data_IF_650084115175
#
_entry.id   IF_650084115175
#
_cell.length_a   1.000
_cell.length_b   1.000
_cell.length_c   1.000
_cell.angle_alpha   90.00
_cell.angle_beta   90.00
_cell.angle_gamma   90.00
#
_symmetry.space_group_name_H-M   'P 1'
#
loop_
_entity.id
_entity.type
_entity.pdbx_description
1 polymer ?
#
# COMPACT_ATOMS: atom_id res chain seq x y z
N UNK A 1 -5.54 -21.12 -6.77
CA UNK A 1 -6.01 -19.89 -7.53
C UNK A 1 -4.13 -19.28 -7.81
N UNK A 2 -3.43 -19.30 -9.25
CA UNK A 2 -1.76 -19.05 -8.71
C UNK A 2 -1.61 -17.85 -8.82
N UNK A 3 -2.29 -16.54 -9.49
CA UNK A 3 -2.04 -15.15 -9.01
C UNK A 3 -2.50 -14.18 -8.28
N UNK A 4 -2.42 -14.27 -7.37
CA UNK A 4 -3.48 -12.75 -6.39
C UNK A 4 -2.72 -12.01 -6.40
N UNK A 5 -3.28 -10.39 -6.57
CA UNK A 5 -3.08 -9.17 -6.15
C UNK A 5 -3.78 -8.68 -5.06
N UNK A 6 -3.11 -8.03 -4.19
CA UNK A 6 -3.89 -7.46 -3.38
C UNK A 6 -3.09 -5.70 -3.27
N UNK A 7 -4.47 -4.99 -3.49
CA UNK A 7 -4.24 -3.60 -3.12
C UNK A 7 -5.36 -2.93 -2.38
N UNK A 8 -4.86 -1.64 -2.25
CA UNK A 8 -5.53 -0.60 -1.45
C UNK A 8 -6.25 -0.10 -2.51
N UNK A 9 -7.74 0.06 -2.31
CA UNK A 9 -8.55 0.59 -2.96
C UNK A 9 -8.89 1.79 -2.58
N UNK A 10 -8.13 2.85 -1.84
CA UNK A 10 -8.59 4.01 -1.56
C UNK A 10 -7.24 5.06 -1.26
N UNK A 11 -6.80 5.69 0.05
CA UNK A 11 -5.92 6.23 -0.19
C UNK A 11 -4.74 5.52 1.12
N UNK A 12 -4.61 4.61 0.90
CA UNK A 12 -3.58 3.52 1.82
C UNK A 12 -4.55 3.85 3.31
N UNK A 13 -3.52 2.51 3.97
CA UNK A 13 -3.94 2.85 5.60
C UNK A 13 -5.99 1.68 5.33
N UNK A 14 -5.95 0.74 4.81
CA UNK A 14 -7.22 0.23 4.52
C UNK A 14 -7.50 -0.81 4.89
N UNK A 15 -5.91 -1.36 5.92
CA UNK A 15 -5.84 -2.49 6.78
C UNK A 15 -4.96 -3.85 5.75
N UNK A 16 -4.95 -3.25 4.58
CA UNK A 16 -3.85 -4.63 3.82
C UNK A 16 -3.25 -5.39 4.78
N UNK A 17 -2.71 -5.35 5.81
CA UNK A 17 -1.54 -6.00 6.17
C UNK A 17 -2.37 -7.82 7.13
N UNK A 18 -3.31 -7.18 7.66
CA UNK A 18 -4.44 -8.10 8.16
C UNK A 18 -5.00 -9.12 7.11
N UNK A 19 -5.30 -8.59 5.41
CA UNK A 19 -5.96 -9.36 4.52
C UNK A 19 -4.78 -10.00 3.78
N UNK A 20 -3.17 -9.55 3.54
CA UNK A 20 -2.56 -9.79 3.04
C UNK A 20 -2.05 -11.20 3.83
N UNK A 21 -1.58 -10.96 5.24
CA UNK A 21 -1.20 -12.16 6.25
C UNK A 21 -2.13 -13.33 6.27
N UNK A 22 -3.97 -13.36 6.27
CA UNK A 22 -4.45 -14.18 6.09
C UNK A 22 -4.46 -14.61 4.93
N UNK A 23 -4.35 -14.43 3.83
CA UNK A 23 -4.04 -15.12 1.74
C UNK A 23 -2.52 -15.28 2.24
N UNK A 24 -1.85 -14.81 2.73
CA UNK A 24 0.02 -14.92 3.41
C UNK A 24 -0.12 -17.07 3.23
N UNK A 25 -0.85 -17.42 4.46
CA UNK A 25 -1.26 -18.40 5.12
C UNK A 25 -1.30 -19.79 4.00
N UNK A 26 -2.03 -19.49 2.68
CA UNK A 26 -2.66 -20.34 1.52
C UNK A 26 -1.74 -20.19 0.51
N UNK A 27 -0.99 -18.94 0.58
CA UNK A 27 0.12 -18.71 -0.49
C UNK A 27 1.74 -19.89 -0.37
N UNK A 28 2.41 -19.94 -1.69
CA UNK A 28 3.16 -20.36 -1.67
C UNK A 28 4.77 -19.23 -1.97
N UNK A 29 3.93 -18.19 -2.46
CA UNK A 29 5.33 -17.13 -2.58
C UNK A 29 4.19 -15.75 -2.18
N UNK A 30 5.09 -14.93 -1.38
CA UNK A 30 4.47 -13.51 -1.16
C UNK A 30 5.65 -12.85 -1.96
N UNK A 31 5.41 -11.64 -2.75
CA UNK A 31 6.07 -10.92 -3.70
C UNK A 31 5.43 -9.22 -3.49
N UNK A 32 6.35 -8.64 -2.87
CA UNK A 32 6.11 -7.05 -2.29
C UNK A 32 6.48 -6.77 -4.13
N UNK A 33 5.80 -5.82 -4.82
CA UNK A 33 5.97 -5.42 -6.35
C UNK A 33 6.22 -3.76 -6.36
N UNK A 34 5.83 -3.06 -5.40
CA UNK A 34 6.36 -1.33 -5.30
C UNK A 34 6.19 -0.71 -4.11
N UNK A 35 6.63 0.22 -4.13
CA UNK A 35 6.74 1.49 -2.69
C UNK A 35 8.24 0.86 -2.21
N UNK A 36 7.77 1.33 -1.09
CA UNK A 36 9.32 1.21 -0.10
C UNK A 36 9.02 0.94 1.10
N UNK A 37 9.85 1.59 2.10
CA UNK A 37 10.38 1.79 3.28
C UNK A 37 9.07 2.72 3.44
N UNK A 38 8.53 3.08 2.79
CA UNK A 38 6.95 4.22 2.93
C UNK A 38 5.67 3.40 3.05
N UNK A 39 5.76 2.39 3.70
CA UNK A 39 4.82 1.44 3.56
C UNK A 39 4.54 1.22 5.12
N UNK A 40 3.43 0.38 5.44
CA UNK A 40 3.30 0.46 7.10
C UNK A 40 1.84 -0.67 7.13
N UNK A 41 2.72 -2.00 7.14
CA UNK A 41 2.02 -3.12 7.22
C UNK A 41 1.90 -3.75 8.54
N UNK A 42 1.21 -3.92 9.71
CA UNK A 42 0.91 -4.10 10.92
C UNK A 42 -0.04 -5.69 10.82
N UNK A 43 0.61 -6.46 11.33
CA UNK A 43 0.12 -7.91 11.39
C UNK A 43 -0.21 -8.04 12.77
N UNK A 44 -0.79 -8.85 13.37
CA UNK A 44 -1.39 -9.21 14.81
C UNK A 44 -1.13 -10.71 14.51
N UNK A 45 -0.23 -11.94 15.16
CA UNK A 45 -0.33 -13.28 15.04
C UNK A 45 0.20 -13.34 16.18
N UNK A 46 -0.26 -14.84 17.19
CA UNK A 46 -0.17 -15.02 18.48
C UNK A 46 -0.33 -13.83 19.91
N UNK A 47 -1.11 -12.84 18.85
CA UNK A 47 -1.18 -11.70 20.16
C UNK A 47 0.19 -10.63 20.42
N UNK A 48 1.07 -10.99 19.36
CA UNK A 48 1.88 -10.09 19.16
C UNK A 48 2.04 -9.33 17.65
N UNK A 49 2.17 -8.31 17.86
CA UNK A 49 2.32 -7.08 16.63
C UNK A 49 3.86 -7.47 16.47
N UNK A 50 3.47 -7.32 14.48
CA UNK A 50 4.66 -7.13 14.19
C UNK A 50 4.33 -5.43 13.30
N UNK A 51 5.42 -4.99 13.06
CA UNK A 51 5.31 -3.49 12.20
C UNK A 51 6.25 -3.91 11.07
N UNK A 52 6.15 -4.19 9.73
CA UNK A 52 7.00 -4.55 8.58
C UNK A 52 6.41 -3.33 7.22
N UNK A 53 7.99 -2.64 7.22
CA UNK A 53 7.74 -2.18 5.99
C UNK A 53 8.42 -2.46 4.88
N UNK A 54 9.40 -2.79 4.49
CA UNK A 54 10.42 -3.40 3.58
C UNK A 54 9.76 -4.78 3.21
N UNK A 55 9.81 -5.86 4.26
CA UNK A 55 9.91 -7.49 3.64
C UNK A 55 8.28 -7.26 3.94
N UNK A 56 8.47 -8.98 2.77
CA UNK A 56 6.93 -9.09 2.90
C UNK A 56 5.92 -9.85 3.87
N UNK A 57 4.77 -9.66 4.17
CA UNK A 57 3.77 -9.78 5.05
C UNK A 57 4.28 -11.77 5.33
N UNK A 58 3.95 -12.66 4.42
CA UNK A 58 4.86 -13.80 4.51
C UNK A 58 5.78 -14.69 5.53
N UNK A 59 7.04 -13.15 5.63
CA UNK A 59 8.05 -13.49 5.96
C UNK A 59 8.20 -14.39 7.73
N UNK A 60 6.69 -14.16 8.32
CA UNK A 60 6.36 -14.80 9.50
C UNK A 60 6.13 -16.28 9.32
N UNK A 61 6.10 -16.49 7.87
CA UNK A 61 5.89 -18.20 7.64
C UNK A 61 7.18 -19.14 7.07
N UNK A 62 7.97 -19.59 7.61
CA UNK A 62 9.09 -20.05 6.86
C UNK A 62 9.02 -21.15 5.87
N UNK A 63 7.95 -21.62 5.54
CA UNK A 63 7.57 -21.92 4.82
C UNK A 63 7.40 -21.70 3.59
N UNK A 64 7.24 -20.47 3.04
CA UNK A 64 6.96 -19.27 2.43
C UNK A 64 8.04 -19.03 1.70
N UNK A 65 8.25 -18.48 0.42
CA UNK A 65 9.42 -17.46 -0.32
C UNK A 65 8.80 -16.46 -0.17
N UNK A 66 9.22 -15.05 0.93
CA UNK A 66 9.29 -14.28 0.20
C UNK A 66 10.15 -13.36 -0.54
N UNK A 67 9.58 -12.63 -1.49
CA UNK A 67 10.43 -11.81 -2.50
C UNK A 67 10.07 -10.17 -2.18
N UNK A 68 11.23 -9.29 -2.80
CA UNK A 68 11.25 -8.56 -2.89
C UNK A 68 11.42 -8.07 -4.21
N UNK A 69 10.73 -7.66 -5.29
CA UNK A 69 10.43 -7.53 -6.38
C UNK A 69 11.44 -6.03 -6.41
N UNK A 70 11.97 -5.81 -7.95
CA UNK A 70 12.23 -4.69 -8.78
C UNK A 70 11.50 -3.47 -8.82
N UNK A 71 10.51 -3.47 -8.38
CA UNK A 71 9.63 -2.50 -8.91
C UNK A 71 9.98 -1.73 -7.26
N UNK A 72 10.22 -2.20 -6.04
CA UNK A 72 10.54 -2.02 -5.05
C UNK A 72 11.46 -0.88 -4.69
N UNK A 73 11.98 -0.15 -4.02
CA UNK A 73 13.17 0.79 -3.68
C UNK A 73 13.22 0.56 -2.24
N UNK A 74 14.68 0.05 -1.63
CA UNK A 74 15.38 -0.43 -0.72
C UNK A 74 16.35 0.57 -0.03
N UNK A 75 15.55 0.99 1.53
CA UNK A 75 16.96 1.98 2.43
C UNK A 75 17.93 0.49 2.88
N UNK A 76 18.86 -0.07 2.99
CA UNK A 76 19.43 -1.17 3.26
C UNK A 76 19.47 -0.84 4.94
N UNK A 77 19.72 -0.10 5.49
CA UNK A 77 19.73 0.17 6.95
C UNK A 77 18.53 -0.26 7.12
N UNK A 78 17.35 0.03 6.90
CA UNK A 78 15.70 0.08 6.92
C UNK A 78 15.69 -1.47 6.97
N UNK A 79 16.20 -2.31 5.82
CA UNK A 79 15.72 -3.81 5.57
C UNK A 79 16.43 -4.65 6.61
N UNK A 80 17.57 -4.15 6.90
CA UNK A 80 18.53 -4.87 7.47
C UNK A 80 17.88 -4.85 9.52
N UNK A 81 17.95 -3.42 9.48
CA UNK A 81 16.79 -3.23 10.76
C UNK A 81 15.64 -4.55 10.81
N UNK A 82 14.55 -4.35 10.13
CA UNK A 82 13.78 -4.87 10.28
C UNK A 82 14.20 -6.28 10.49
N UNK A 83 15.12 -6.93 9.38
CA UNK A 83 15.09 -7.97 9.33
C UNK A 83 15.98 -8.53 10.69
N UNK A 84 16.87 -7.57 11.47
CA UNK A 84 17.55 -7.93 12.44
C UNK A 84 16.60 -8.23 13.61
N UNK A 85 15.87 -7.39 13.56
CA UNK A 85 14.53 -7.19 14.31
C UNK A 85 13.76 -8.27 14.65
N UNK A 86 13.64 -8.80 13.38
CA UNK A 86 12.82 -10.01 13.24
C UNK A 86 13.38 -11.45 13.71
N UNK A 87 14.21 -11.79 13.52
CA UNK A 87 15.98 -12.24 14.19
C UNK A 87 15.69 -12.47 15.56
N UNK A 88 15.45 -11.74 16.21
CA UNK A 88 15.55 -11.00 17.74
C UNK A 88 14.35 -11.66 18.31
N UNK A 89 12.94 -11.70 17.52
CA UNK A 89 11.97 -12.52 18.01
C UNK A 89 12.15 -13.95 17.19
N UNK A 90 12.82 -15.00 16.69
CA UNK A 90 12.62 -16.26 16.24
C UNK A 90 12.38 -16.23 14.88
N UNK A 91 12.31 -15.37 14.55
CA UNK A 91 12.05 -15.49 12.39
C UNK A 91 13.42 -15.29 11.95
N UNK A 92 13.73 -16.28 11.55
CA UNK A 92 15.26 -16.50 10.56
C UNK A 92 15.37 -15.16 9.42
N UNK A 93 14.48 -15.66 8.32
CA UNK A 93 13.92 -14.92 7.74
C UNK A 93 15.36 -15.18 6.43
N UNK A 94 15.40 -16.35 6.65
CA UNK A 94 16.17 -17.13 5.53
C UNK A 94 14.98 -17.38 4.05
N UNK A 95 13.80 -16.98 4.15
CA UNK A 95 12.98 -17.65 3.13
C UNK A 95 12.85 -16.44 1.96
N UNK A 96 13.61 -14.83 2.93
CA UNK A 96 13.64 -13.59 1.77
C UNK A 96 14.23 -14.17 0.81
N UNK A 97 14.41 -13.27 -0.47
CA UNK A 97 14.58 -12.97 -1.65
C UNK A 97 14.80 -11.48 -2.23
N UNK A 98 15.68 -10.87 -2.61
CA UNK A 98 15.77 -9.58 -3.01
C UNK A 98 16.07 -9.89 -4.30
N UNK A 99 14.82 -9.22 -5.62
CA UNK A 99 15.77 -8.89 -6.86
C UNK A 99 16.66 -8.36 -6.82
N UNK A 100 17.87 -8.71 -7.51
CA UNK A 100 18.90 -7.79 -7.79
C UNK A 100 18.73 -6.48 -8.77
N UNK A 101 17.28 -6.33 -9.33
CA UNK A 101 16.79 -5.02 -10.19
C UNK A 101 16.29 -4.14 -9.51
N UNK A 102 16.34 -4.20 -7.99
CA UNK A 102 15.82 -3.92 -6.88
C UNK A 102 16.81 -2.52 -7.35
N UNK A 103 15.87 -1.19 -6.86
CA UNK A 103 17.03 0.19 -6.48
C UNK A 103 17.24 0.32 -5.01
N UNK A 104 18.29 1.16 -4.48
CA UNK A 104 18.50 1.11 -3.57
C UNK A 104 18.40 2.60 -3.16
N UNK A 105 17.99 3.24 -1.97
CA UNK A 105 17.54 4.00 -1.31
C UNK A 105 19.26 5.19 -1.41
N UNK A 106 19.65 5.80 -1.36
CA UNK A 106 20.84 6.80 -1.19
C UNK A 106 20.70 7.37 -0.21
N UNK A 107 21.86 7.71 0.56
CA UNK A 107 21.93 8.84 0.96
C UNK A 107 21.41 10.19 0.67
N UNK A 108 21.88 10.36 -0.66
CA UNK A 108 21.73 11.51 -1.32
C UNK A 108 19.83 11.65 -1.11
N UNK A 109 19.13 10.59 -1.32
CA UNK A 109 17.79 10.58 -1.85
C UNK A 109 17.26 11.30 -0.53
N UNK A 110 17.56 10.97 0.77
CA UNK A 110 16.72 11.37 1.85
C UNK A 110 17.37 13.01 1.93
N UNK A 111 18.59 13.26 1.75
CA UNK A 111 18.70 14.85 1.88
C UNK A 111 17.81 15.72 1.10
N UNK A 112 17.83 14.84 -0.56
CA UNK A 112 16.95 15.52 -1.40
C UNK A 112 14.91 15.48 -1.06
N UNK A 113 15.12 14.64 -0.91
CA UNK A 113 12.98 14.64 -0.42
C UNK A 113 12.99 15.24 0.90
N UNK A 114 14.21 15.57 2.03
CA UNK A 114 13.53 16.33 2.83
C UNK A 114 13.78 18.19 2.31
N UNK A 115 15.00 18.47 1.76
CA UNK A 115 14.94 19.44 1.24
C UNK A 115 14.10 19.75 0.13
N UNK A 116 13.45 18.93 -0.80
CA UNK A 116 12.36 19.24 -1.61
C UNK A 116 11.22 20.09 -1.21
N UNK A 117 10.47 19.16 -0.13
CA UNK A 117 9.42 19.51 0.90
C UNK A 117 9.58 20.71 2.06
N UNK A 118 10.88 21.14 1.78
CA UNK A 118 10.87 22.21 2.86
C UNK A 118 11.07 23.48 1.33
N UNK A 119 11.71 23.53 0.05
CA UNK A 119 11.29 24.53 -1.07
C UNK A 119 9.92 24.25 -1.07
N UNK A 120 9.17 23.65 -1.08
CA UNK A 120 7.28 23.73 -1.64
C UNK A 120 6.63 24.41 -0.88
N UNK A 121 7.43 24.61 1.31
CA UNK A 121 6.80 25.30 1.67
C UNK A 121 5.02 24.63 1.74
N UNK A 122 4.32 26.04 1.14
CA UNK A 122 3.02 26.12 1.97
C UNK A 122 2.18 25.02 0.65
N UNK A 123 3.37 24.63 -0.48
CA UNK A 123 2.97 23.68 -1.38
C UNK A 123 3.53 22.14 -1.32
N UNK A 124 3.50 21.87 0.01
CA UNK A 124 4.30 20.77 0.12
C UNK A 124 3.59 19.17 -0.03
N UNK A 125 3.59 18.30 -0.58
CA UNK A 125 3.33 16.89 -0.59
C UNK A 125 2.78 16.58 0.42
N UNK A 126 3.92 16.56 1.61
CA UNK A 126 3.70 15.82 2.62
C UNK A 126 4.54 14.50 3.07
N UNK A 127 5.77 14.50 2.40
CA UNK A 127 6.58 13.14 1.97
C UNK A 127 6.61 12.33 3.25
N UNK A 128 7.29 11.56 3.30
CA UNK A 128 7.29 10.67 4.20
C UNK A 128 8.91 10.89 5.11
N UNK A 129 9.70 11.63 3.84
CA UNK A 129 10.88 11.75 4.12
C UNK A 129 11.69 10.66 3.94
N UNK A 130 11.44 9.62 3.18
CA UNK A 130 12.45 8.15 3.18
C UNK A 130 13.09 8.05 1.85
N UNK A 131 12.67 9.19 1.07
CA UNK A 131 13.95 9.37 -0.01
C UNK A 131 13.29 8.33 -1.37
N UNK A 132 11.75 7.97 -1.01
CA UNK A 132 11.36 7.35 -1.69
C UNK A 132 11.15 8.09 -3.23
N UNK A 133 10.27 9.00 -3.36
CA UNK A 133 10.43 9.87 -4.36
C UNK A 133 11.72 10.55 -5.44
N UNK A 134 13.15 10.91 -4.63
CA UNK A 134 13.93 11.04 -5.62
C UNK A 134 14.84 9.51 -5.70
N UNK A 135 14.51 8.56 -5.57
CA UNK A 135 14.98 7.27 -5.87
C UNK A 135 14.57 6.71 -6.96
N UNK A 136 13.26 6.77 -7.19
CA UNK A 136 12.14 6.72 -8.71
C UNK A 136 12.49 7.14 -9.39
N UNK A 137 13.01 8.86 -9.35
CA UNK A 137 13.39 9.51 -10.61
C UNK A 137 14.57 9.71 -10.60
N UNK A 138 15.49 8.78 -9.88
CA UNK A 138 16.75 8.22 -10.46
C UNK A 138 16.69 7.10 -11.47
N UNK A 139 15.79 6.00 -10.61
CA UNK A 139 15.44 4.76 -11.65
C UNK A 139 14.57 5.58 -13.15
N UNK A 140 14.19 6.52 -13.46
CA UNK A 140 13.26 6.60 -14.41
C UNK A 140 14.80 7.37 -15.88
N UNK A 141 15.16 8.42 -14.95
CA UNK A 141 16.29 8.57 -15.04
C UNK A 141 17.92 7.88 -15.74
N UNK A 142 17.64 6.41 -15.40
CA UNK A 142 18.45 5.08 -15.27
C UNK A 142 19.64 5.71 -14.78
N UNK A 143 19.99 6.56 -14.05
CA UNK A 143 21.31 6.47 -13.02
C UNK A 143 21.12 6.36 -11.74
N UNK A 144 20.24 5.40 -11.32
CA UNK A 144 19.99 4.43 -10.18
C UNK A 144 20.63 3.20 -10.05
N UNK A 145 21.26 2.98 -8.46
CA UNK A 145 22.21 1.99 -8.42
C UNK A 145 21.23 0.98 -7.83
N UNK A 146 21.59 -0.52 -8.24
CA UNK A 146 20.41 -1.48 -8.23
C UNK A 146 21.44 -2.47 -7.32
N UNK A 147 20.46 -3.46 -6.64
CA UNK A 147 21.39 -4.00 -5.47
C UNK A 147 21.86 -4.92 -6.07
N UNK A 148 22.33 -6.03 -7.18
CA UNK A 148 23.13 -6.37 -8.08
C UNK A 148 24.84 -5.80 -8.57
N UNK A 149 24.27 -4.16 -7.78
CA UNK A 149 25.63 -3.23 -8.62
C UNK A 149 26.50 -4.06 -6.87
N UNK A 150 26.47 -3.98 -6.16
CA UNK A 150 26.83 -4.06 -5.14
C UNK A 150 27.92 -5.58 -4.80
N UNK A 151 27.78 -6.36 -5.80
CA UNK A 151 28.52 -7.34 -6.38
C UNK A 151 29.48 -7.32 -7.29
N UNK A 152 29.74 -6.05 -7.81
CA UNK A 152 30.82 -5.31 -8.65
C UNK A 152 31.31 -4.15 -7.82
N UNK A 153 32.33 -3.82 -7.36
CA UNK A 153 32.79 -2.39 -6.25
C UNK A 153 33.60 -1.92 -7.38
N UNK A 154 33.72 -2.25 -8.84
CA UNK A 154 34.34 -1.34 -9.98
C UNK A 154 33.01 -0.74 -10.48
N UNK A 155 31.89 -0.88 -10.78
CA UNK A 155 30.73 -1.02 -11.68
C UNK A 155 29.95 -0.24 -10.47
N UNK A 156 29.87 -0.25 -8.67
CA UNK A 156 29.54 0.33 -7.87
C UNK A 156 30.13 1.78 -7.94
N UNK A 157 31.26 1.79 -7.44
CA UNK A 157 32.39 2.95 -7.32
C UNK A 157 31.83 4.02 -8.66
N UNK A 158 31.75 3.06 -9.88
CA UNK A 158 31.53 4.08 -10.76
C UNK A 158 30.11 5.29 -11.19
N UNK A 159 29.06 4.13 -10.82
CA UNK A 159 27.83 4.62 -11.12
C UNK A 159 27.31 6.17 -9.78
N UNK A 160 28.26 5.48 -8.45
CA UNK A 160 28.16 6.42 -6.90
C UNK A 160 28.86 7.55 -7.61
N UNK A 161 29.98 7.60 -8.40
CA UNK A 161 30.86 9.29 -8.71
C UNK A 161 29.72 9.69 -9.57
N UNK A 162 29.08 8.80 -10.72
CA UNK A 162 28.13 9.49 -11.64
C UNK A 162 27.37 10.42 -11.07
N UNK A 163 26.39 9.59 -10.20
CA UNK A 163 25.19 10.27 -9.94
C UNK A 163 25.79 11.19 -8.82
N UNK A 164 26.40 11.09 -7.86
CA UNK A 164 26.85 12.40 -6.94
C UNK A 164 27.49 13.90 -7.70
N UNK A 165 27.94 13.42 -8.73
CA UNK A 165 28.64 15.06 -9.68
C UNK A 165 27.17 15.62 -9.92
N UNK A 166 26.31 14.79 -10.34
CA UNK A 166 24.80 15.81 -10.36
C UNK A 166 24.29 16.04 -9.04
N UNK A 167 24.18 15.16 -7.69
CA UNK A 167 23.78 15.38 -6.71
C UNK A 167 24.01 15.83 -5.26
N UNK A 168 25.61 16.13 -5.60
CA UNK A 168 26.15 17.30 -5.23
C UNK A 168 25.99 18.58 -5.43
N UNK A 169 25.95 18.91 -7.04
CA UNK A 169 25.51 19.97 -7.30
C UNK A 169 24.47 20.72 -6.53
N UNK A 170 23.04 19.18 -6.94
CA UNK A 170 22.09 19.91 -6.15
C UNK A 170 22.01 20.45 -4.85
N UNK A 171 22.14 19.29 -4.15
CA UNK A 171 22.86 19.82 -2.53
C UNK A 171 23.60 20.78 -2.13
N UNK A 172 24.59 21.40 -2.61
CA UNK A 172 24.93 22.62 -2.84
C UNK A 172 24.19 23.75 -3.11
N UNK A 173 23.26 23.62 -4.01
CA UNK A 173 22.10 24.49 -4.51
C UNK A 173 21.27 24.96 -3.33
N UNK A 174 21.16 23.92 -2.77
CA UNK A 174 20.35 23.94 -1.25
C UNK A 174 20.95 24.24 -0.06
N UNK A 175 22.34 24.86 0.07
CA UNK A 175 22.95 24.36 0.75
C UNK A 175 22.67 24.00 2.17
N UNK A 176 22.85 22.17 1.51
CA UNK A 176 23.21 21.37 2.24
C UNK A 176 24.49 20.17 1.70
N UNK A 177 25.55 20.10 3.12
CA UNK A 177 26.65 19.26 2.82
C UNK A 177 26.79 18.76 1.48
N UNK A 178 27.48 18.20 0.61
CA UNK A 178 28.25 17.52 -0.38
C UNK A 178 28.60 16.28 0.28
N UNK A 179 28.31 14.94 -0.37
CA UNK A 179 28.71 13.63 0.29
C UNK A 179 29.90 13.31 -0.90
N UNK A 180 30.91 12.87 -0.12
CA UNK A 180 32.12 12.06 -0.80
C UNK A 180 31.65 10.79 -0.87
N UNK A 181 31.90 10.26 -2.81
CA UNK A 181 31.24 9.13 -3.58
C UNK A 181 32.26 7.63 -2.96
N UNK A 182 33.44 8.17 -2.45
CA UNK A 182 33.94 6.81 -1.74
C UNK A 182 33.56 6.52 -0.69
N UNK A 183 33.38 7.44 0.50
CA UNK A 183 32.38 7.06 1.84
C UNK A 183 31.02 6.74 1.38
N UNK A 184 30.67 7.24 0.25
CA UNK A 184 29.32 6.54 0.09
C UNK A 184 29.21 5.48 -0.19
N UNK A 185 30.34 4.96 -1.11
CA UNK A 185 30.64 3.35 -1.79
C UNK A 185 30.74 2.18 -1.11
N UNK A 186 32.01 2.78 0.23
CA UNK A 186 32.60 1.88 1.14
C UNK A 186 31.30 1.95 2.03
N UNK A 187 30.24 2.27 2.44
CA UNK A 187 29.23 2.04 3.36
C UNK A 187 28.05 1.20 2.11
N UNK A 188 27.99 1.45 1.34
CA UNK A 188 27.15 0.64 0.87
C UNK A 188 28.07 -0.70 0.46
N UNK A 189 29.13 -1.02 0.42
CA UNK A 189 30.08 -2.54 -0.14
C UNK A 189 30.02 -2.55 1.75
N UNK A 190 29.90 -2.17 2.68
CA UNK A 190 29.11 -3.07 4.24
C UNK A 190 28.38 -3.52 3.69
N UNK A 191 27.10 -3.81 3.32
CA UNK A 191 25.87 -5.07 3.45
C UNK A 191 26.35 -5.18 2.06
N UNK A 192 26.95 -5.76 1.09
CA UNK A 192 27.16 -6.90 0.57
C UNK A 192 27.33 -8.62 0.83
N UNK A 193 27.66 -8.46 1.52
CA UNK A 193 27.58 -9.69 2.84
C UNK A 193 26.72 -10.00 3.24
N UNK A 194 25.85 -9.22 3.64
CA UNK A 194 24.59 -9.32 4.12
C UNK A 194 23.63 -9.49 3.35
N UNK A 195 23.10 -8.54 1.55
CA UNK A 195 22.58 -8.52 0.42
C UNK A 195 22.72 -10.42 -0.29
N UNK A 196 23.93 -10.79 -0.42
CA UNK A 196 24.40 -12.03 -1.46
C UNK A 196 23.62 -13.32 -1.18
N UNK A 197 23.12 -13.52 0.27
CA UNK A 197 22.43 -14.32 0.43
C UNK A 197 20.88 -14.74 -0.10
N UNK A 198 20.52 -13.11 -0.28
CA UNK A 198 18.97 -12.75 -0.38
C UNK A 198 18.94 -12.79 -1.95
N UNK A 199 19.79 -12.00 -2.69
CA UNK A 199 19.94 -11.78 -4.16
C UNK A 199 19.03 -12.58 -4.94
N UNK A 200 18.40 -12.06 -5.63
CA UNK A 200 17.80 -13.73 -7.16
C UNK A 200 17.36 -12.77 -8.24
N UNK A 201 17.41 -13.47 -9.53
CA UNK A 201 16.66 -13.44 -10.34
C UNK A 201 14.95 -13.17 -9.87
N UNK A 202 14.12 -12.17 -9.15
CA UNK A 202 12.89 -12.61 -8.50
C UNK A 202 12.10 -12.32 -10.16
N UNK A 203 12.18 -12.56 -11.20
CA UNK A 203 11.20 -12.71 -12.26
C UNK A 203 11.27 -14.39 -12.35
N UNK A 204 12.12 -14.56 -12.89
CA UNK A 204 12.16 -15.91 -13.17
C UNK A 204 11.76 -17.00 -11.51
N UNK A 205 12.32 -16.65 -10.34
CA UNK A 205 11.45 -17.20 -9.19
C UNK A 205 10.48 -17.33 -8.98
N UNK A 206 9.63 -16.01 -9.27
CA UNK A 206 7.94 -15.88 -9.47
C UNK A 206 7.22 -16.46 -10.80
N UNK A 207 7.68 -16.53 -11.34
CA UNK A 207 7.15 -16.83 -13.02
C UNK A 207 7.59 -18.59 -13.07
N UNK A 208 8.56 -19.34 -12.34
CA UNK A 208 8.52 -21.10 -12.29
C UNK A 208 7.82 -21.05 -11.21
N UNK A 209 7.50 -20.44 -9.76
CA UNK A 209 6.49 -20.65 -8.92
C UNK A 209 5.10 -20.83 -9.61
N UNK A 210 4.73 -19.65 -10.16
CA UNK A 210 3.50 -19.86 -11.03
C UNK A 210 3.20 -21.01 -12.30
N UNK A 211 4.40 -21.59 -13.04
CA UNK A 211 4.68 -22.73 -13.73
C UNK A 211 4.63 -23.62 -13.25
N UNK A 212 4.94 -23.80 -11.70
CA UNK A 212 4.51 -24.83 -11.21
C UNK A 212 3.07 -25.26 -10.16
N UNK A 213 2.28 -23.99 -10.73
CA UNK A 213 0.94 -24.31 -10.30
C UNK A 213 0.76 -23.34 -8.84
N UNK A 214 1.72 -23.10 -8.37
CA UNK A 214 1.99 -22.59 -6.62
C UNK A 214 1.54 -21.36 -7.06
N UNK A 215 0.99 -20.97 -5.74
CA UNK A 215 0.08 -19.87 -5.36
C UNK A 215 1.22 -18.37 -4.88
N UNK A 216 1.09 -17.73 -5.81
CA UNK A 216 1.97 -16.06 -5.78
C UNK A 216 1.13 -15.37 -5.37
N UNK A 217 0.82 -14.70 -3.96
CA UNK A 217 0.49 -13.46 -3.67
C UNK A 217 1.29 -11.98 -4.03
N UNK A 218 0.73 -11.02 -4.07
CA UNK A 218 1.47 -9.97 -4.76
C UNK A 218 0.85 -8.88 -4.22
N UNK A 219 2.04 -8.23 -2.87
CA UNK A 219 1.17 -8.05 -1.56
C UNK A 219 1.65 -6.41 -2.67
N UNK A 220 0.88 -5.46 -2.59
CA UNK A 220 0.67 -3.97 -2.67
C UNK A 220 0.57 -3.16 -1.41
N UNK A 221 1.44 -2.03 -1.26
CA UNK A 221 1.63 -0.99 -0.51
C UNK A 221 0.53 0.52 -1.12
N UNK A 222 0.27 1.02 -0.33
CA UNK A 222 -0.23 2.77 -0.46
C UNK A 222 -1.79 1.79 -0.60
N UNK A 223 -2.12 2.90 -1.73
CA UNK A 223 -3.45 2.49 -2.16
C UNK A 223 -3.62 3.31 -3.69
N UNK A 224 -4.90 2.94 -4.31
CA UNK A 224 -4.77 3.06 -6.37
C UNK A 224 -5.44 4.58 -5.91
N UNK A 225 -5.63 5.22 -5.17
CA UNK A 225 -5.59 7.07 -5.45
C UNK A 225 -4.51 7.88 -4.88
N UNK A 226 -3.82 6.87 -4.41
CA UNK A 226 -1.95 7.84 -4.36
C UNK A 226 -0.89 7.33 -5.75
N UNK A 227 -1.84 6.71 -6.90
CA UNK A 227 -1.33 5.91 -7.87
C UNK A 227 -0.48 7.54 -8.25
N UNK A 228 0.78 7.44 -8.84
CA UNK A 228 1.34 8.55 -9.51
C UNK A 228 0.90 9.12 -10.76
N UNK A 229 0.50 7.83 -11.74
CA UNK A 229 -1.07 8.23 -12.51
C UNK A 229 -1.93 8.57 -12.76
N UNK A 230 -2.64 7.92 -11.46
CA UNK A 230 -4.27 7.47 -11.86
C UNK A 230 -5.13 8.25 -10.37
N UNK A 231 -4.08 8.54 -9.43
CA UNK A 231 -4.54 9.35 -7.95
C UNK A 231 -4.78 10.75 -8.09
N UNK A 232 -4.77 11.09 -6.65
CA UNK A 232 -5.37 12.75 -6.64
C UNK A 232 -4.32 13.47 -6.72
N UNK A 233 -3.32 13.39 -7.72
CA UNK A 233 -2.01 14.10 -8.22
C UNK A 233 -1.81 15.92 -7.68
N UNK A 234 -1.22 16.37 -7.16
CA UNK A 234 0.59 15.68 -7.03
C UNK A 234 0.46 15.43 -5.62
N UNK A 235 -0.46 15.02 -4.86
CA UNK A 235 -0.70 14.46 -3.54
C UNK A 235 -0.76 12.98 -3.74
N UNK A 236 0.26 11.83 -4.26
CA UNK A 236 0.35 10.98 -4.67
C UNK A 236 1.90 10.08 -4.35
N UNK A 237 1.74 9.13 -4.25
CA UNK A 237 3.05 8.50 -4.08
C UNK A 237 4.18 8.52 -5.57
N UNK A 238 5.16 8.06 -5.34
CA UNK A 238 6.17 7.94 -6.76
C UNK A 238 5.79 6.89 -7.19
N UNK A 239 5.13 6.06 -7.12
CA UNK A 239 4.86 4.15 -7.67
C UNK A 239 3.33 4.24 -7.65
N UNK A 240 3.45 3.63 -8.98
CA UNK A 240 2.41 2.50 -9.21
C UNK A 240 1.12 1.69 -7.75
N UNK A 241 0.74 2.03 -7.11
CA UNK A 241 0.03 1.14 -6.00
C UNK A 241 -1.09 0.04 -7.01
N UNK A 242 -1.59 0.64 -8.04
CA UNK A 242 -2.53 -0.23 -8.82
C UNK A 242 -2.12 -1.26 -9.02
N UNK A 243 -2.99 -2.48 -9.02
CA UNK A 243 -2.71 -4.51 -9.55
C UNK A 243 -2.11 -4.06 -10.77
N UNK A 244 -1.79 -3.53 -11.64
CA UNK A 244 -1.13 -3.38 -13.04
C UNK A 244 0.21 -3.75 -12.64
N UNK A 245 0.70 -3.01 -11.73
CA UNK A 245 2.33 -2.36 -11.35
C UNK A 245 2.99 -3.63 -10.44
N UNK A 246 1.97 -5.20 -10.23
CA UNK A 246 2.36 -6.42 -9.79
C UNK A 246 3.49 -6.86 -11.17
N UNK A 247 2.56 -6.56 -12.44
CA UNK A 247 3.34 -7.17 -13.29
C UNK A 247 4.85 -6.42 -13.76
N UNK A 248 4.69 -5.13 -13.85
CA UNK A 248 6.23 -4.49 -13.57
C UNK A 248 6.94 -4.70 -12.88
N UNK A 249 6.18 -4.82 -11.21
CA UNK A 249 7.39 -4.55 -9.97
C UNK A 249 8.34 -5.93 -10.00
N UNK A 250 7.33 -7.25 -10.71
CA UNK A 250 7.96 -8.65 -10.52
C UNK A 250 8.44 -9.06 -11.73
N UNK A 251 8.25 -8.49 -12.81
CA UNK A 251 8.33 -9.21 -14.03
C UNK A 251 7.69 -10.34 -14.52
N UNK A 252 6.14 -10.15 -13.91
CA UNK A 252 5.30 -11.54 -14.12
C UNK A 252 4.23 -10.52 -15.74
N UNK A 253 4.15 -11.72 -16.22
CA UNK A 253 2.88 -11.59 -17.62
C UNK A 253 1.58 -10.97 -17.05
N UNK A 254 1.14 -10.24 -17.84
CA UNK A 254 -0.69 -10.08 -17.20
C UNK A 254 -1.45 -10.93 -17.08
N UNK A 255 -1.11 -11.65 -18.21
CA UNK A 255 -2.22 -12.79 -17.91
C UNK A 255 -2.01 -13.78 -16.93
N UNK A 256 -1.26 -14.11 -15.83
CA UNK A 256 -0.74 -14.61 -14.95
C UNK A 256 -1.16 -14.57 -14.00
N UNK A 257 -2.42 -13.12 -13.91
CA UNK A 257 -2.95 -12.47 -12.59
C UNK A 257 -4.27 -12.77 -12.91
N UNK A 258 -4.72 -13.76 -11.93
CA UNK A 258 -6.45 -14.79 -11.71
C UNK A 258 -7.49 -13.74 -11.05
N UNK A 259 -6.63 -13.19 -10.10
CA UNK A 259 -7.06 -12.46 -9.27
C UNK A 259 -7.08 -10.99 -8.19
N UNK A 260 -7.51 -10.31 -8.39
CA UNK A 260 -7.36 -8.90 -8.08
C UNK A 260 -8.21 -8.61 -6.74
N UNK A 261 -7.70 -8.32 -5.39
CA UNK A 261 -8.40 -8.64 -4.18
C UNK A 261 -8.13 -6.66 -3.70
N UNK A 262 -9.45 -6.32 -4.03
CA UNK A 262 -9.07 -4.51 -3.37
C UNK A 262 -9.17 -4.40 -1.84
N UNK A 263 -8.65 -3.71 -0.94
CA UNK A 263 -8.82 -3.80 0.53
C UNK A 263 -9.66 -2.27 0.69
N UNK A 264 -10.83 -2.11 0.95
CA UNK A 264 -11.38 -0.98 1.24
C UNK A 264 -11.66 -0.57 3.07
N UNK A 265 -11.64 0.21 3.95
CA UNK A 265 -12.15 0.78 4.72
C UNK A 265 -13.90 0.82 4.05
N UNK A 266 -14.55 0.38 4.99
CA UNK A 266 -16.38 1.08 5.08
C UNK A 266 -16.19 2.27 5.21
N UNK A 267 -14.84 3.21 5.91
CA UNK A 267 -15.31 4.88 5.84
C UNK A 267 -13.95 5.23 5.35
N UNK A 268 -13.91 6.55 5.07
CA UNK A 268 -12.64 6.56 4.43
C UNK A 268 -11.64 7.12 4.80
N UNK A 269 -10.16 7.07 4.93
CA UNK A 269 -9.02 7.92 5.60
C UNK A 269 -8.03 8.84 4.89
N UNK A 270 -7.32 9.55 5.11
CA UNK A 270 -6.70 10.00 4.46
C UNK A 270 -5.20 10.54 5.42
N UNK A 271 -4.25 10.47 5.09
CA UNK A 271 -3.08 11.07 5.51
C UNK A 271 -2.40 11.81 4.80
N UNK A 272 -1.80 12.94 5.11
CA UNK A 272 -1.07 14.31 4.35
C UNK A 272 -2.44 15.30 3.54
N UNK A 273 -1.90 16.13 3.19
CA UNK A 273 -2.66 17.07 1.64
C UNK A 273 -3.34 16.13 1.44
N UNK A 274 -3.90 17.55 -0.02
CA UNK A 274 -4.30 16.77 -1.17
C UNK A 274 -6.12 16.90 -0.54
N UNK A 275 -6.85 16.44 -1.76
CA UNK A 275 -8.48 16.80 -2.07
C UNK A 275 -9.13 15.69 -1.45
N UNK A 276 -9.93 15.98 -0.17
CA UNK A 276 -10.87 14.85 0.23
C UNK A 276 -12.63 14.98 0.53
N UNK A 277 -12.74 14.74 -0.48
CA UNK A 277 -14.84 15.41 -0.72
C UNK A 277 -15.27 14.72 0.70
N UNK A 278 -15.37 14.24 0.79
CA UNK A 278 -16.62 13.41 2.53
C UNK A 278 -15.67 13.21 3.88
N UNK A 279 -14.36 13.97 3.59
CA UNK A 279 -13.91 14.47 5.14
C UNK A 279 -15.00 15.20 6.00
N UNK A 280 -14.62 14.72 7.38
CA UNK A 280 -15.53 15.13 8.24
C UNK A 280 -15.03 15.82 9.38
N UNK A 281 -15.67 16.63 9.99
CA UNK A 281 -14.96 17.85 10.74
C UNK A 281 -15.54 17.96 11.98
N UNK A 282 -17.04 17.11 12.33
CA UNK A 282 -17.98 16.76 13.35
C UNK A 282 -17.13 15.98 14.21
N UNK A 283 -18.45 15.79 15.18
CA UNK A 283 -17.99 14.42 15.97
C UNK A 283 -18.45 13.31 15.75
N UNK A 284 -18.55 12.99 14.45
CA UNK A 284 -18.42 11.78 13.71
C UNK A 284 -16.90 11.24 13.24
N UNK A 285 -16.65 12.12 12.30
CA UNK A 285 -15.25 12.27 12.01
C UNK A 285 -14.46 12.36 13.37
N UNK A 286 -14.70 12.82 14.09
CA UNK A 286 -13.72 12.30 15.70
C UNK A 286 -13.92 11.18 16.38
N UNK A 287 -15.11 10.37 15.97
CA UNK A 287 -15.78 8.87 16.56
C UNK A 287 -14.63 8.49 15.87
N UNK A 288 -14.70 8.25 14.24
CA UNK A 288 -14.23 7.36 13.83
C UNK A 288 -12.85 7.32 13.60
N UNK A 289 -12.54 8.51 14.11
CA UNK A 289 -10.62 8.65 14.64
C UNK A 289 -10.56 7.93 15.62
N UNK A 290 -11.30 7.90 16.51
CA UNK A 290 -10.66 7.67 18.13
C UNK A 290 -11.07 5.96 18.16
N UNK A 291 -11.99 5.55 17.48
CA UNK A 291 -12.52 4.16 17.81
C UNK A 291 -12.07 3.61 16.43
N UNK A 292 -12.06 4.20 15.63
CA UNK A 292 -10.85 3.07 14.62
C UNK A 292 -9.42 3.30 14.73
N UNK A 293 -8.71 3.93 15.75
CA UNK A 293 -7.54 4.42 15.80
C UNK A 293 -7.14 4.80 15.13
N UNK A 294 -7.51 5.88 14.02
CA UNK A 294 -6.83 6.47 12.84
C UNK A 294 -5.25 7.05 12.88
N UNK A 295 -4.31 6.62 13.67
CA UNK A 295 -3.22 7.45 13.56
C UNK A 295 -2.03 6.35 12.96
N UNK A 296 -1.06 6.94 11.48
CA UNK A 296 -0.32 7.35 11.09
C UNK A 296 0.96 5.86 12.12
N UNK A 297 1.13 4.65 11.50
CA UNK A 297 1.61 3.45 11.80
C UNK A 297 3.29 4.34 12.98
N UNK A 298 3.78 4.96 11.09
CA UNK A 298 5.19 5.13 11.10
C UNK A 298 5.68 6.39 11.83
N UNK A 299 4.06 7.31 11.57
CA UNK A 299 4.64 9.03 12.09
C UNK A 299 3.88 9.27 13.41
N UNK A 300 2.47 8.28 13.76
CA UNK A 300 1.78 8.78 14.87
C UNK A 300 0.52 10.03 14.63
N UNK A 301 1.21 10.33 13.12
CA UNK A 301 -0.32 11.87 12.71
C UNK A 301 -1.55 11.02 12.35
N UNK A 302 -2.40 11.69 13.23
CA UNK A 302 -3.87 11.77 13.04
C UNK A 302 -4.19 11.54 11.21
N UNK A 303 -5.00 10.40 11.24
CA UNK A 303 -5.44 10.48 10.06
C UNK A 303 -6.67 11.50 9.77
N UNK A 304 -7.01 12.10 8.76
CA UNK A 304 -8.19 12.71 8.10
C UNK A 304 -9.21 11.60 8.22
N UNK A 305 -10.51 11.50 8.51
CA UNK A 305 -11.61 10.48 8.47
C UNK A 305 -12.92 11.22 7.63
N UNK A 306 -13.43 10.39 7.22
CA UNK A 306 -14.96 10.93 5.88
C UNK A 306 -15.71 9.78 5.96
N UNK A 307 -17.02 10.10 5.19
CA UNK A 307 -17.84 8.77 4.95
C UNK A 307 -17.12 8.24 3.34
N UNK A 308 -17.49 6.88 2.99
CA UNK A 308 -17.28 5.86 2.21
C UNK A 308 -17.73 6.80 1.09
N UNK A 309 -16.86 6.83 0.06
CA UNK A 309 -16.55 7.65 -1.27
C UNK A 309 -16.46 6.33 -1.97
N UNK A 310 -18.04 6.29 -2.40
CA UNK A 310 -17.95 5.24 -3.55
C UNK A 310 -17.88 5.79 -4.85
N UNK A 311 -17.80 6.50 -5.11
CA UNK A 311 -17.30 7.23 -6.41
C UNK A 311 -15.75 6.67 -7.08
N UNK A 312 -15.02 7.16 -5.43
CA UNK A 312 -13.89 6.72 -5.71
C UNK A 312 -13.34 5.30 -5.44
N UNK A 313 -13.94 4.44 -4.81
CA UNK A 313 -13.99 3.74 -4.67
C UNK A 313 -13.97 2.32 -6.15
N UNK A 314 -15.42 2.97 -6.71
CA UNK A 314 -15.48 2.78 -7.94
C UNK A 314 -14.35 2.75 -9.34
N UNK A 315 -14.01 3.81 -8.73
CA UNK A 315 -12.89 4.56 -9.44
C UNK A 315 -11.63 3.29 -9.40
N UNK A 316 -11.18 2.98 -8.25
CA UNK A 316 -9.89 2.02 -7.88
C UNK A 316 -10.31 0.90 -8.15
N UNK A 317 -11.45 0.54 -7.83
CA UNK A 317 -12.21 -0.39 -8.93
C UNK A 317 -12.08 -1.24 -10.57
N UNK A 318 -12.05 0.17 -11.27
CA UNK A 318 -11.79 -0.12 -12.55
C UNK A 318 -10.41 0.25 -12.72
N UNK A 319 -9.34 0.94 -12.66
CA UNK A 319 -7.87 1.03 -12.71
C UNK A 319 -7.10 -0.46 -12.24
N UNK A 320 -7.59 -1.07 -11.28
CA UNK A 320 -6.98 -1.76 -10.85
C UNK A 320 -7.24 -3.54 -11.58
N UNK A 321 -9.27 -3.75 -12.13
CA UNK A 321 -9.38 -4.55 -12.21
C UNK A 321 -9.75 -5.34 -11.54
N UNK A 322 -10.44 -5.02 -9.80
CA UNK A 322 -10.96 -5.57 -8.71
C UNK A 322 -11.45 -6.72 -8.68
N UNK A 323 -11.43 -7.87 -8.45
CA UNK A 323 -12.50 -9.15 -9.03
C UNK A 323 -13.25 -9.26 -7.47
N UNK A 324 -12.72 -9.04 -6.23
CA UNK A 324 -13.24 -9.18 -5.12
C UNK A 324 -12.54 -7.57 -4.35
N UNK A 325 -13.98 -7.56 -3.16
CA UNK A 325 -13.13 -6.62 -2.04
C UNK A 325 -13.21 -7.24 -0.62
N UNK A 326 -12.41 -6.20 -0.33
CA UNK A 326 -12.01 -7.10 1.51
C UNK A 326 -12.53 -5.79 2.06
N UNK A 327 -13.50 -5.52 2.48
CA UNK A 327 -14.38 -4.40 3.70
C UNK A 327 -13.81 -4.77 5.03
N UNK A 328 -12.98 -3.71 5.45
CA UNK A 328 -12.55 -3.78 6.61
C UNK A 328 -12.67 -2.70 8.09
N UNK A 329 -12.75 -2.66 8.65
CA UNK A 329 -13.65 -1.77 9.53
C UNK A 329 -14.81 -1.78 10.06
N UNK A 330 -15.58 -2.05 9.59
CA UNK A 330 -17.26 -2.31 9.81
C UNK A 330 -17.91 -1.98 11.19
N UNK A 331 -16.70 -2.86 11.86
CA UNK A 331 -17.02 -2.65 13.71
C UNK A 331 -16.86 -1.01 13.66
N UNK A 332 -16.15 -0.06 13.67
CA UNK A 332 -16.13 1.38 13.77
C UNK A 332 -17.13 2.25 13.30
N UNK A 333 -18.37 1.44 12.62
CA UNK A 333 -19.04 2.42 12.35
C UNK A 333 -20.73 1.76 13.42
N UNK A 334 -20.56 0.73 14.17
CA UNK A 334 -21.08 0.27 15.13
C UNK A 334 -21.94 1.87 15.99
N UNK A 335 -22.98 2.35 16.48
CA UNK A 335 -23.72 2.89 17.30
C UNK A 335 -23.53 4.35 16.25
N UNK A 336 -23.75 4.16 14.83
CA UNK A 336 -24.10 5.39 14.22
C UNK A 336 -25.64 5.06 13.79
N UNK A 337 -26.56 5.61 13.92
CA UNK A 337 -27.89 5.35 13.98
C UNK A 337 -28.14 5.61 12.02
N UNK A 338 -27.13 6.87 11.66
CA UNK A 338 -27.64 6.67 9.97
C UNK A 338 -26.24 6.89 9.33
N UNK A 339 -26.03 6.23 8.05
CA UNK A 339 -24.24 6.04 7.37
C UNK A 339 -24.80 7.00 6.24
N UNK A 340 -23.62 7.40 5.95
CA UNK A 340 -23.79 8.57 5.08
C UNK A 340 -22.82 7.92 3.49
N UNK A 341 -22.97 7.89 2.55
CA UNK A 341 -21.83 7.33 1.41
C UNK A 341 -22.13 8.07 0.32
N UNK A 342 -20.88 8.58 -0.54
CA UNK A 342 -20.95 9.09 -1.40
C UNK A 342 -20.96 8.50 -2.63
N UNK A 343 -22.19 9.03 -3.16
CA UNK A 343 -22.43 8.38 -4.90
C UNK A 343 -22.05 9.24 -5.61
N UNK A 344 -22.04 10.57 -5.65
CA UNK A 344 -22.20 11.16 -6.88
C UNK A 344 -21.04 12.68 -6.40
N UNK A 345 -20.30 13.70 -7.13
CA UNK A 345 -19.99 14.77 -6.36
C UNK A 345 -20.32 15.76 -7.74
N UNK A 346 -20.95 17.20 -7.10
CA UNK A 346 -21.03 18.41 -7.16
C UNK A 346 -19.92 19.35 -7.43
N UNK A 347 -19.61 19.80 -8.66
CA UNK A 347 -18.22 20.50 -9.06
C UNK A 347 -18.85 21.50 -9.65
N UNK A 348 -18.73 22.48 -9.21
CA UNK A 348 -20.14 23.75 -9.47
C UNK A 348 -21.65 23.66 -9.98
N UNK A 349 -21.88 23.66 -11.33
CA UNK A 349 -23.11 23.44 -11.63
C UNK A 349 -23.28 22.04 -12.21
N UNK A 350 -21.62 21.20 -12.52
CA UNK A 350 -22.22 20.04 -12.80
C UNK A 350 -22.08 18.78 -11.78
N UNK A 351 -22.72 17.65 -12.23
CA UNK A 351 -22.64 16.43 -11.62
C UNK A 351 -22.02 15.36 -12.14
N UNK A 352 -20.92 15.15 -11.33
CA UNK A 352 -20.29 14.02 -11.55
C UNK A 352 -20.62 12.76 -10.93
N UNK A 353 -20.68 11.26 -11.67
CA UNK A 353 -20.97 10.46 -11.29
C UNK A 353 -19.50 9.66 -11.39
N UNK A 354 -18.67 9.75 -11.96
CA UNK A 354 -17.04 9.40 -12.02
C UNK A 354 -16.21 10.31 -11.43
N UNK A 355 -15.00 9.74 -10.67
CA UNK A 355 -14.14 10.21 -10.55
C UNK A 355 -13.55 10.88 -11.39
N UNK A 356 -13.53 12.78 -11.13
CA UNK A 356 -13.01 13.67 -11.95
C UNK A 356 -12.03 13.65 -12.80
N UNK A 357 -11.14 13.86 -14.14
CA UNK A 357 -10.12 13.64 -14.38
C UNK A 357 -9.38 14.94 -14.64
N UNK A 358 -10.41 15.99 -14.09
CA UNK A 358 -9.97 17.25 -14.02
C UNK A 358 -9.07 17.42 -12.08
N UNK A 359 -8.11 17.78 -11.80
CA UNK A 359 -7.77 18.13 -10.83
C UNK A 359 -8.71 19.51 -10.17
N UNK A 360 -8.86 20.39 -10.66
CA UNK A 360 -9.95 21.39 -10.33
C UNK A 360 -11.07 20.78 -9.75
N UNK A 361 -11.53 20.29 -10.59
CA UNK A 361 -13.18 19.30 -10.21
C UNK A 361 -12.91 18.81 -9.23
N UNK A 362 -11.70 17.99 -9.07
CA UNK A 362 -12.18 17.25 -7.77
C UNK A 362 -11.60 17.96 -6.46
N UNK A 363 -10.44 19.08 -6.70
CA UNK A 363 -10.92 19.98 -5.49
C UNK A 363 -11.53 20.67 -5.13
N UNK A 364 -12.70 21.18 -5.97
CA UNK A 364 -13.83 21.45 -5.63
C UNK A 364 -14.70 20.63 -5.63
N UNK A 365 -14.77 19.58 -5.78
CA UNK A 365 -15.77 18.16 -5.66
C UNK A 365 -16.54 18.31 -4.32
N UNK A 366 -17.88 18.66 -3.78
CA UNK A 366 -19.24 18.66 -3.13
C UNK A 366 -19.53 17.51 -2.75
N UNK A 367 -19.30 15.99 -1.96
CA UNK A 367 -20.06 14.84 -1.95
C UNK A 367 -21.64 14.87 -1.60
N UNK A 368 -21.93 14.69 -2.94
CA UNK A 368 -23.46 14.15 -2.69
C UNK A 368 -23.99 12.47 -1.75
N UNK A 369 -24.63 12.61 -1.15
CA UNK A 369 -24.43 11.48 -0.08
C UNK A 369 -26.12 10.61 -0.71
N UNK A 370 -25.39 9.84 -0.11
CA UNK A 370 -27.07 8.32 0.47
C UNK A 370 -26.92 7.98 1.37
N UNK A 371 -28.50 8.45 2.19
CA UNK A 371 -28.23 7.87 3.52
C UNK A 371 -28.57 6.32 3.62
N UNK A 372 -27.84 5.78 4.58
CA UNK A 372 -28.49 3.79 5.13
C UNK A 372 -28.45 4.32 6.06
N UNK A 373 -29.28 3.11 6.66
CA UNK A 373 -30.04 2.73 8.02
C UNK A 373 -28.53 2.37 8.53
N UNK A 374 -27.96 2.58 9.73
CA UNK A 374 -27.06 1.75 10.39
C UNK A 374 -27.18 1.35 11.63
N UNK A 375 -26.37 0.48 12.40
CA UNK A 375 -26.87 -0.33 13.51
C UNK A 375 -26.24 -0.12 15.09
N UNK A 376 -26.80 -0.58 15.97
CA UNK A 376 -25.84 -0.04 17.52
C UNK A 376 -25.73 -1.77 17.75
N UNK A 377 -25.66 -2.87 17.58
CA UNK A 377 -25.44 -4.14 17.84
C UNK A 377 -23.77 -4.04 17.47
N UNK A 378 -22.62 -4.60 18.60
CA UNK A 378 -21.61 -5.35 18.84
C UNK A 378 -21.58 -6.71 17.92
N UNK A 379 -20.57 -6.05 16.48
CA UNK A 379 -20.23 -7.04 15.79
C UNK A 379 -19.40 -7.73 15.73
N UNK A 380 -18.81 -7.55 16.68
CA UNK A 380 -16.95 -8.06 16.79
C UNK A 380 -16.63 -9.39 16.86
N UNK A 381 -18.08 -10.38 17.34
CA UNK A 381 -17.80 -11.32 17.84
C UNK A 381 -19.13 -12.40 16.51
N UNK A 382 -19.46 -11.50 15.80
CA UNK A 382 -19.94 -12.13 14.25
C UNK A 382 -18.72 -12.84 13.36
N UNK A 383 -19.15 -14.21 13.01
CA UNK A 383 -18.35 -15.48 12.74
C UNK A 383 -19.02 -15.62 11.14
N UNK A 384 -20.31 -14.96 10.85
CA UNK A 384 -20.87 -15.85 9.71
C UNK A 384 -21.91 -14.20 9.14
N UNK A 385 -21.91 -14.36 7.81
CA UNK A 385 -22.91 -13.34 7.26
C UNK A 385 -23.94 -12.98 8.16
N UNK A 386 -24.61 -14.24 8.40
CA UNK A 386 -25.81 -13.78 8.98
C UNK A 386 -25.70 -13.79 10.54
N UNK A 387 -24.76 -13.49 10.98
CA UNK A 387 -25.04 -12.68 12.10
C UNK A 387 -24.34 -11.75 12.54
N UNK A 388 -23.99 -10.91 10.85
CA UNK A 388 -24.09 -9.64 10.84
C UNK A 388 -25.93 -8.51 11.19
N UNK A 389 -25.97 -7.61 11.89
CA UNK A 389 -27.49 -6.66 11.60
C UNK A 389 -27.73 -6.76 10.23
N UNK A 390 -28.99 -6.60 10.16
CA UNK A 390 -29.60 -6.26 8.90
C UNK A 390 -28.82 -5.44 7.94
N UNK A 391 -29.04 -3.83 8.58
CA UNK A 391 -28.44 -3.07 8.16
C UNK A 391 -26.98 -3.34 7.87
N UNK A 392 -26.32 -3.58 8.28
CA UNK A 392 -24.75 -4.15 8.30
C UNK A 392 -24.40 -4.48 6.83
N UNK A 393 -25.56 -5.82 6.89
CA UNK A 393 -25.72 -6.73 5.91
C UNK A 393 -25.84 -5.67 4.22
N UNK A 394 -27.18 -4.77 4.38
CA UNK A 394 -27.77 -4.09 3.85
C UNK A 394 -26.34 -3.19 2.94
N UNK A 395 -25.73 -2.30 3.92
CA UNK A 395 -24.54 -1.64 3.61
C UNK A 395 -23.66 -2.42 3.15
N UNK A 396 -23.04 -3.57 3.18
CA UNK A 396 -21.83 -4.18 2.62
C UNK A 396 -22.30 -4.65 0.85
N UNK A 397 -24.20 -5.09 0.80
CA UNK A 397 -24.80 -5.40 -0.18
C UNK A 397 -24.89 -4.25 -1.37
N UNK A 398 -24.64 -2.80 -0.47
CA UNK A 398 -24.92 -1.35 -1.29
C UNK A 398 -23.59 -1.64 -1.80
N UNK A 399 -22.12 -1.62 -0.99
CA UNK A 399 -21.36 -0.99 -1.92
C UNK A 399 -21.41 -2.19 -2.79
N UNK A 400 -21.15 -3.43 -2.53
CA UNK A 400 -21.13 -4.11 -3.34
C UNK A 400 -21.66 -4.25 -5.42
N UNK A 401 -22.97 -4.00 -5.32
CA UNK A 401 -24.11 -3.38 -6.14
C UNK A 401 -23.87 -2.02 -7.04
N UNK A 402 -23.14 -1.12 -6.05
CA UNK A 402 -22.53 0.22 -6.33
C UNK A 402 -21.20 0.26 -7.22
N UNK A 403 -20.37 -0.46 -6.68
CA UNK A 403 -19.02 -0.91 -7.79
C UNK A 403 -18.75 -2.06 -7.94
N UNK A 404 -20.32 -2.38 -8.73
CA UNK A 404 -20.26 -3.65 -9.51
C UNK A 404 -19.30 -4.67 -9.24
N UNK A 405 -18.73 -4.92 -7.80
CA UNK A 405 -17.96 -5.91 -7.73
C UNK A 405 -18.33 -7.11 -6.48
N UNK A 406 -17.79 -7.96 -6.16
CA UNK A 406 -18.04 -8.92 -5.27
C UNK A 406 -17.17 -9.12 -4.40
N UNK A 407 -18.07 -8.57 -2.98
CA UNK A 407 -17.95 -8.62 -1.62
C UNK A 407 -17.30 -10.55 -1.50
N UNK A 408 -15.88 -10.31 -0.74
CA UNK A 408 -15.58 -11.61 -0.62
C UNK A 408 -15.03 -11.79 1.51
N UNK A 409 -14.43 -10.58 1.33
CA UNK A 409 -13.90 -10.85 3.14
C UNK A 409 -14.68 -9.26 3.82
N UNK A 410 -15.06 -9.58 5.12
CA UNK A 410 -15.88 -8.52 6.13
C UNK A 410 -15.13 -8.54 7.24
N UNK A 411 -14.28 -7.76 7.48
CA UNK A 411 -13.36 -7.46 8.69
C UNK A 411 -14.59 -6.70 10.12
N UNK A 412 -14.66 -7.58 10.85
CA UNK A 412 -15.41 -6.90 12.21
C UNK A 412 -15.12 -6.77 12.94
N UNK A 413 -13.81 -6.75 13.22
CA UNK A 413 -12.53 -5.94 14.19
C UNK A 413 -11.17 -5.99 14.05
N UNK A 414 -9.64 -5.94 14.38
CA UNK A 414 -8.32 -5.70 14.37
C UNK A 414 -7.86 -6.85 14.40
N UNK A 415 -8.25 -8.03 14.88
CA UNK A 415 -7.83 -9.11 15.09
C UNK A 415 -8.13 -10.13 13.54
N UNK A 416 -7.23 -11.25 13.18
CA UNK A 416 -7.35 -11.79 11.89
C UNK A 416 -8.32 -13.08 11.79
N UNK A 417 -8.40 -13.28 13.08
CA UNK A 417 -9.90 -14.29 13.30
C UNK A 417 -10.86 -13.06 13.04
N UNK A 418 -11.07 -11.92 13.57
CA UNK A 418 -12.65 -11.32 13.30
C UNK A 418 -12.69 -10.72 11.85
N UNK A 419 -12.18 -12.22 10.80
CA UNK A 419 -13.13 -11.95 9.60
C UNK A 419 -13.57 -12.68 9.07
N UNK A 420 -14.70 -12.49 8.37
CA UNK A 420 -16.08 -13.42 8.12
C UNK A 420 -15.86 -13.59 6.20
N UNK A 421 -14.87 -14.55 6.40
CA UNK A 421 -14.82 -15.13 4.95
C UNK A 421 -16.18 -15.74 4.18
N UNK A 422 -16.35 -14.92 2.99
CA UNK A 422 -17.27 -15.59 2.56
C UNK A 422 -17.92 -16.76 1.48
N UNK A 423 -18.36 -17.79 2.05
CA UNK A 423 -18.45 -18.59 0.68
C UNK A 423 -18.95 -18.87 -0.54
N UNK A 424 -19.77 -17.95 -1.22
CA UNK A 424 -20.30 -17.36 -1.95
C UNK A 424 -20.01 -15.83 -1.85
N UNK A 425 -19.20 -15.22 -2.69
CA UNK A 425 -19.04 -13.88 -2.60
C UNK A 425 -20.94 -13.03 -2.99
N UNK A 426 -20.82 -11.80 -2.40
CA UNK A 426 -21.84 -11.39 -2.64
C UNK A 426 -21.42 -10.07 -3.62
N UNK A 427 -22.79 -9.43 -4.50
CA UNK A 427 -22.28 -8.86 -5.57
C UNK A 427 -23.04 -9.57 -7.36
N UNK A 428 -22.76 -8.81 -8.14
CA UNK A 428 -23.03 -9.74 -9.61
C UNK A 428 -22.47 -10.84 -9.62
N UNK A 429 -23.57 -11.98 -9.71
CA UNK A 429 -22.97 -13.54 -10.28
C UNK A 429 -23.64 -14.27 -9.01
N UNK A 430 -23.87 -13.77 -7.97
CA UNK A 430 -24.03 -14.88 -6.58
C UNK A 430 -25.54 -14.39 -6.30
N UNK A 431 -26.03 -15.80 -5.99
CA UNK A 431 -27.26 -15.40 -5.42
C UNK A 431 -26.67 -15.92 -4.36
N UNK A 432 -27.40 -15.36 -2.80
CA UNK A 432 -26.88 -16.28 -1.86
C UNK A 432 -27.71 -17.47 -1.34
#
# INVERSE_FOLDING_TARGET
MPGTVVVGAQWGDEGKGKITDLLAEKADVVARFQGGNNAGHTIVRDGEEFKLHLIPSGILYEAKTCVIGNGVVIDPRIMFGELDALRARGISGDNLRVSGNAHLIMPYHLLLDGTNEQQLGKYKIGTTGRGIGPCYVDKYKRIGIRVQDLLDEKILRRKVKTALQEKNFLLQHYDVSVLDPDRVTDELLGYTERFEPFICDASLLVNTALDQGKHVLFEGAQGALLDVDFGSYPFVTSSNPIAGAACTGTGVGPTRIDHVIGVAKTYTTRVGEGPFPTELFDDVGAAMRDVGHEFGTTTGRERRCGWLDLVALKYAVRLSGITHLALTKLDVLTGLETLNVCTRYKAGTRLLEEFPMLQTDFHHAKPLYEELPGWTEDIRECETWQDLPQAARDYVQYIAEFTKTRVKFIAVGPGREETIILPRSIGRGGAV
#
